data_IF_358068307826
#
_entry.id   IF_358068307826
#
_cell.length_a   1.000
_cell.length_b   1.000
_cell.length_c   1.000
_cell.angle_alpha   90.00
_cell.angle_beta   90.00
_cell.angle_gamma   90.00
#
_symmetry.space_group_name_H-M   'P 1'
#
loop_
_entity.id
_entity.type
_entity.pdbx_description
1 polymer ?
#
# COMPACT_ATOMS: atom_id res chain seq x y z
N UNK A 1 -18.44 -1.95 -7.17
CA UNK A 1 -17.37 -1.64 -7.00
C UNK A 1 -15.95 -2.28 -7.55
N UNK A 2 -15.54 -1.76 -8.70
CA UNK A 2 -14.45 -2.26 -9.40
C UNK A 2 -12.86 -1.62 -9.15
N UNK A 3 -12.13 -2.47 -9.12
CA UNK A 3 -10.21 -1.86 -8.80
C UNK A 3 -9.73 -1.19 -9.94
N UNK A 4 -10.74 -1.41 -11.02
CA UNK A 4 -9.70 -0.47 -11.91
C UNK A 4 -8.22 -0.89 -12.41
N UNK A 5 -7.74 -2.02 -11.86
CA UNK A 5 -5.83 -1.92 -11.99
C UNK A 5 -5.90 -2.41 -13.08
N UNK A 6 -6.66 -2.52 -14.22
CA UNK A 6 -5.91 -3.66 -15.35
C UNK A 6 -5.48 -4.70 -14.69
N UNK A 7 -5.18 -5.97 -16.05
CA UNK A 7 -4.81 -7.20 -15.81
C UNK A 7 -3.72 -7.45 -15.04
N UNK A 8 -3.39 -8.34 -13.87
CA UNK A 8 -2.15 -8.44 -13.31
C UNK A 8 -1.67 -9.89 -13.85
N UNK A 9 -0.07 -9.39 -14.76
CA UNK A 9 0.54 -11.07 -15.04
C UNK A 9 1.23 -11.41 -13.93
N UNK A 10 2.19 -10.89 -12.82
CA UNK A 10 3.22 -11.33 -11.94
C UNK A 10 2.07 -12.19 -10.93
N UNK A 11 3.02 -13.27 -10.45
CA UNK A 11 2.59 -14.11 -9.90
C UNK A 11 2.42 -13.36 -8.14
N UNK A 12 3.40 -12.49 -7.85
CA UNK A 12 3.12 -11.92 -6.49
C UNK A 12 2.09 -10.46 -6.93
N UNK A 13 1.23 -10.23 -6.45
CA UNK A 13 0.28 -9.27 -6.56
C UNK A 13 1.09 -7.82 -5.78
N UNK A 14 0.94 -6.95 -6.72
CA UNK A 14 1.08 -5.70 -6.29
C UNK A 14 -0.15 -4.20 -6.13
N UNK A 15 -0.41 -3.87 -7.43
CA UNK A 15 -0.99 -3.17 -7.50
C UNK A 15 -2.57 -3.73 -7.20
N UNK A 16 -3.29 -4.52 -7.11
CA UNK A 16 -4.12 -5.53 -6.50
C UNK A 16 -4.20 -4.83 -5.11
N UNK A 17 -3.50 -5.45 -4.38
CA UNK A 17 -3.45 -4.59 -3.02
C UNK A 17 -3.74 -3.38 -3.07
N UNK A 18 -2.80 -2.25 -3.69
CA UNK A 18 -3.56 -0.64 -3.30
C UNK A 18 -4.26 -0.45 -3.51
N UNK A 19 -4.99 -0.85 -4.87
CA UNK A 19 -6.17 -0.58 -5.84
C UNK A 19 -7.54 -0.91 -4.44
N UNK A 20 -7.51 -2.28 -3.97
CA UNK A 20 -8.45 -2.71 -2.60
C UNK A 20 -8.21 -1.89 -1.85
N UNK A 21 -7.33 -1.18 -1.12
CA UNK A 21 -7.53 -0.67 -0.32
C UNK A 21 -7.54 1.07 -0.84
N UNK A 22 -7.39 1.53 -1.76
CA UNK A 22 -8.39 2.95 -2.23
C UNK A 22 -9.92 2.64 -2.21
N UNK A 23 -10.09 1.49 -2.96
CA UNK A 23 -11.53 1.14 -3.15
C UNK A 23 -12.58 0.83 -1.63
N UNK A 24 -11.45 0.49 -0.64
CA UNK A 24 -12.43 0.28 0.28
C UNK A 24 -12.27 1.94 1.10
N UNK A 25 -11.13 2.24 1.06
CA UNK A 25 -11.26 3.86 1.98
C UNK A 25 -12.59 4.71 1.05
N UNK A 26 -12.32 4.94 -0.10
CA UNK A 26 -13.79 5.40 -0.73
C UNK A 26 -15.14 4.74 -0.09
N UNK A 27 -15.12 3.26 -0.10
CA UNK A 27 -16.39 2.66 0.48
C UNK A 27 -16.94 3.22 1.62
N UNK A 28 -15.56 3.21 2.90
CA UNK A 28 -15.86 3.40 3.87
C UNK A 28 -16.38 4.96 4.02
N UNK A 29 -15.58 5.81 3.28
CA UNK A 29 -15.89 7.64 3.77
C UNK A 29 -17.07 7.44 2.96
N UNK A 30 -17.73 6.80 2.08
CA UNK A 30 -19.51 7.20 1.68
C UNK A 30 -20.47 6.54 2.52
N UNK A 31 -19.72 5.60 3.45
CA UNK A 31 -20.64 5.22 4.20
C UNK A 31 -21.09 5.55 5.07
N UNK A 32 -19.39 6.12 5.58
CA UNK A 32 -19.11 7.22 6.66
C UNK A 32 -20.41 8.71 6.68
N UNK A 33 -20.55 9.37 5.42
CA UNK A 33 -21.09 10.11 5.12
C UNK A 33 -22.67 10.01 5.63
N UNK A 34 -23.09 8.96 4.68
CA UNK A 34 -24.62 8.09 4.72
C UNK A 34 -25.22 8.32 6.64
N UNK A 35 -24.11 7.81 7.55
CA UNK A 35 -24.35 7.88 9.19
C UNK A 35 -24.03 9.01 9.84
N UNK A 36 -23.52 10.47 8.88
CA UNK A 36 -23.11 11.83 9.73
C UNK A 36 -21.50 11.07 10.76
N UNK A 37 -20.87 10.42 10.25
CA UNK A 37 -19.70 10.07 10.74
C UNK A 37 -18.42 10.31 10.07
N UNK A 38 -18.33 10.93 9.27
CA UNK A 38 -17.21 10.84 7.80
C UNK A 38 -16.42 11.77 8.88
N UNK A 39 -14.97 11.13 7.95
CA UNK A 39 -13.83 11.57 8.46
C UNK A 39 -14.08 13.01 7.96
N UNK A 40 -13.35 13.72 8.57
CA UNK A 40 -13.35 15.75 8.64
C UNK A 40 -11.58 15.39 7.51
N UNK A 41 -11.50 14.84 6.41
CA UNK A 41 -11.09 15.00 5.33
C UNK A 41 -11.54 14.94 4.31
N UNK A 42 -10.62 15.98 3.31
CA UNK A 42 -10.95 15.70 1.94
C UNK A 42 -10.24 14.59 1.28
N UNK A 43 -10.88 13.09 1.03
CA UNK A 43 -10.76 11.73 0.98
C UNK A 43 -9.66 11.88 -0.67
N UNK A 44 -10.36 12.78 -1.53
CA UNK A 44 -9.86 12.57 -3.01
C UNK A 44 -8.79 13.67 -2.72
N UNK A 45 -8.24 14.49 -2.05
CA UNK A 45 -6.80 14.89 -1.90
C UNK A 45 -6.17 14.46 -1.73
N UNK A 46 -6.50 13.69 -0.17
CA UNK A 46 -5.60 12.43 0.46
C UNK A 46 -4.61 11.60 -0.66
N UNK A 47 -5.85 10.95 -1.57
CA UNK A 47 -5.82 10.21 -2.53
C UNK A 47 -4.95 10.66 -3.69
N UNK A 48 -4.80 11.61 -3.83
CA UNK A 48 -3.69 12.24 -4.89
C UNK A 48 -2.34 13.05 -3.77
N UNK A 49 -2.49 13.22 -3.00
CA UNK A 49 -1.20 13.29 -1.97
C UNK A 49 -0.01 11.64 -1.92
N UNK A 50 -1.23 10.95 -1.98
CA UNK A 50 -0.81 9.21 -1.64
C UNK A 50 -0.54 8.66 -2.99
N UNK A 51 -0.77 9.08 -4.36
CA UNK A 51 -0.23 9.02 -5.47
C UNK A 51 0.94 9.51 -5.57
N UNK A 52 0.78 10.59 -5.49
CA UNK A 52 2.35 11.42 -5.40
C UNK A 52 3.44 10.67 -4.94
N UNK A 53 2.95 10.17 -3.52
CA UNK A 53 3.95 9.78 -2.40
C UNK A 53 4.73 7.84 -3.30
N UNK A 54 3.85 7.76 -4.04
CA UNK A 54 3.86 6.11 -4.62
C UNK A 54 4.77 6.70 -5.29
N UNK A 55 4.66 7.63 -6.33
CA UNK A 55 5.30 7.97 -7.64
C UNK A 55 6.79 8.38 -7.30
N UNK A 56 6.95 9.11 -5.95
CA UNK A 56 8.36 9.61 -5.19
C UNK A 56 9.17 7.91 -4.48
N UNK A 57 8.47 7.35 -3.92
CA UNK A 57 9.29 5.67 -3.79
C UNK A 57 9.41 4.98 -5.17
N UNK A 58 8.89 5.37 -6.01
CA UNK A 58 9.04 4.33 -7.49
C UNK A 58 10.78 5.01 -7.74
N UNK A 59 10.52 6.39 -7.82
CA UNK A 59 11.34 7.03 -8.12
C UNK A 59 12.77 6.54 -7.40
N UNK A 60 12.56 6.51 -5.98
CA UNK A 60 13.82 5.41 -4.93
C UNK A 60 14.36 4.34 -5.24
N UNK A 61 13.57 3.69 -6.67
CA UNK A 61 14.16 2.24 -6.62
C UNK A 61 15.67 1.93 -6.16
N UNK A 62 16.56 2.88 -6.98
CA UNK A 62 17.82 2.44 -6.88
C UNK A 62 18.54 2.21 -4.96
N UNK A 63 17.50 3.25 -4.41
CA UNK A 63 17.64 3.13 -2.53
C UNK A 63 17.12 1.89 -2.50
N UNK A 64 16.17 1.55 -2.51
CA UNK A 64 15.73 0.13 -2.54
C UNK A 64 16.74 -0.64 -2.72
N UNK A 65 17.08 -0.76 -4.13
CA UNK A 65 18.16 -1.85 -3.94
C UNK A 65 19.64 -1.78 -3.57
N UNK A 66 19.64 -1.00 -2.99
CA UNK A 66 20.49 -0.47 -2.54
C UNK A 66 20.33 -1.28 -0.84
N UNK A 67 19.53 -1.14 -0.28
CA UNK A 67 18.71 -1.77 1.08
C UNK A 67 18.57 -3.05 1.12
N UNK A 68 17.61 -3.34 -0.16
CA UNK A 68 18.23 -5.22 -0.58
C UNK A 68 19.58 -5.49 -0.58
N UNK A 69 20.33 -4.66 -1.13
CA UNK A 69 21.99 -5.12 -0.64
C UNK A 69 22.77 -5.74 0.74
N UNK A 70 22.28 -4.55 1.35
CA UNK A 70 22.80 -4.25 2.70
C UNK A 70 22.12 -5.00 3.76
N UNK A 71 20.75 -5.18 3.37
CA UNK A 71 19.69 -6.41 4.30
C UNK A 71 19.78 -7.91 4.43
N UNK A 72 19.67 -7.99 2.80
CA UNK A 72 19.40 -9.32 2.11
C UNK A 72 19.69 -9.85 1.69
N UNK A 73 21.17 -9.58 1.26
CA UNK A 73 22.32 -10.58 0.50
C UNK A 73 22.23 -11.64 1.34
N UNK A 74 22.58 -11.57 2.51
CA UNK A 74 23.11 -13.15 2.99
C UNK A 74 22.24 -14.22 3.70
N UNK A 75 21.40 -13.18 3.67
CA UNK A 75 20.18 -14.13 5.26
C UNK A 75 19.09 -14.76 4.54
N UNK A 76 18.81 -16.04 4.88
CA UNK A 76 17.97 -16.91 4.83
C UNK A 76 16.71 -16.47 5.13
N UNK A 77 17.18 -15.45 6.08
CA UNK A 77 15.28 -15.20 6.72
C UNK A 77 15.34 -13.82 7.03
N UNK A 78 13.95 -12.82 7.18
CA UNK A 78 13.72 -11.41 7.11
C UNK A 78 12.66 -11.72 7.95
N UNK A 79 12.24 -10.78 9.47
CA UNK A 79 11.06 -10.55 10.46
C UNK A 79 11.11 -8.90 9.91
N UNK A 80 9.70 -8.81 9.30
CA UNK A 80 8.61 -7.38 9.31
C UNK A 80 8.18 -7.08 10.86
N UNK A 81 8.19 -6.29 11.39
CA UNK A 81 7.48 -5.95 12.41
C UNK A 81 6.89 -4.21 12.74
N UNK A 82 5.53 -4.17 13.24
CA UNK A 82 5.02 -3.69 13.10
C UNK A 82 3.42 -3.64 13.94
N UNK A 83 3.00 -2.31 14.28
CA UNK A 83 1.91 -2.41 15.27
C UNK A 83 0.53 -1.72 14.58
N UNK A 84 -0.01 -2.35 15.30
CA UNK A 84 -1.95 -1.41 14.57
C UNK A 84 -1.72 -1.45 13.38
N UNK A 85 -1.70 -0.59 12.32
CA UNK A 85 -1.67 -0.15 10.87
C UNK A 85 -0.40 -0.91 10.31
N UNK A 86 0.40 -0.49 10.35
CA UNK A 86 1.62 -1.23 10.15
C UNK A 86 2.10 -2.86 10.64
N UNK A 87 1.26 -3.53 11.34
CA UNK A 87 1.39 -4.80 11.15
C UNK A 87 0.99 -5.39 10.23
N UNK A 88 -0.56 -4.84 9.22
CA UNK A 88 -0.90 -5.32 8.23
C UNK A 88 -0.03 -5.29 6.92
N UNK A 89 0.71 -4.28 6.94
CA UNK A 89 1.44 -3.68 6.16
C UNK A 89 3.07 -4.57 5.99
N UNK A 90 3.30 -5.22 7.61
CA UNK A 90 4.54 -5.73 7.75
C UNK A 90 4.14 -7.56 7.15
N UNK A 91 3.28 -7.95 7.21
CA UNK A 91 2.42 -9.02 7.37
C UNK A 91 2.67 -9.24 5.46
N UNK A 92 2.17 -8.01 4.35
CA UNK A 92 2.15 -8.45 3.26
C UNK A 92 3.49 -8.00 2.70
N UNK A 93 4.44 -7.79 3.29
CA UNK A 93 6.18 -7.12 3.35
C UNK A 93 6.68 -8.59 3.24
N UNK A 94 6.46 -9.55 4.59
CA UNK A 94 7.01 -10.78 4.70
C UNK A 94 6.30 -11.82 3.65
N UNK A 95 5.04 -11.19 3.06
CA UNK A 95 4.43 -12.58 2.00
C UNK A 95 5.33 -12.04 0.63
N UNK A 96 6.25 -10.73 0.33
CA UNK A 96 6.48 -10.67 -0.85
C UNK A 96 7.93 -10.83 -0.91
N UNK A 97 9.02 -11.08 0.74
CA UNK A 97 9.89 -11.07 0.63
C UNK A 97 10.52 -12.57 0.53
#
# INVERSE_FOLDING_TARGET
MLLHAGPEIAVASTKAYTAQIAVLSILSQIVAKEHGREADIDLLRELAKVTTAIEAIVDDAPIMEQIATDFLETTRNAFFIGRTIDYNVSLEGAFKT
#
